data_IF_299882909365
#
_entry.id   IF_299882909365
#
_cell.length_a   1.000
_cell.length_b   1.000
_cell.length_c   1.000
_cell.angle_alpha   90.00
_cell.angle_beta   90.00
_cell.angle_gamma   90.00
#
_symmetry.space_group_name_H-M   'P 1'
#
loop_
_entity.id
_entity.type
_entity.pdbx_description
1 polymer ?
#
# COMPACT_ATOMS: atom_id res chain seq x y z
N UNK A 1 -11.78 7.23 -20.10
CA UNK A 1 -11.01 7.63 -18.71
C UNK A 1 -9.78 7.23 -18.32
N UNK A 2 -8.60 8.04 -17.48
CA UNK A 2 -7.46 7.42 -17.19
C UNK A 2 -7.87 6.16 -16.27
N UNK A 3 -6.87 5.11 -16.50
CA UNK A 3 -7.33 3.90 -15.82
C UNK A 3 -6.89 3.85 -14.16
N UNK A 4 -5.52 4.95 -14.32
CA UNK A 4 -5.39 5.22 -12.56
C UNK A 4 -6.48 5.95 -11.86
N UNK A 5 -7.02 6.49 -12.29
CA UNK A 5 -8.86 7.46 -11.79
C UNK A 5 -9.52 6.36 -11.33
N UNK A 6 -9.38 5.56 -12.72
CA UNK A 6 -10.71 4.10 -12.46
C UNK A 6 -10.19 2.92 -10.93
N UNK A 7 -8.69 3.42 -11.05
CA UNK A 7 -7.97 2.32 -10.24
C UNK A 7 -8.41 3.35 -8.52
N UNK A 8 -8.10 4.25 -8.62
CA UNK A 8 -8.31 5.19 -7.56
C UNK A 8 -9.93 5.04 -6.84
N UNK A 9 -10.84 5.32 -7.81
CA UNK A 9 -12.54 5.38 -7.41
C UNK A 9 -12.99 3.88 -6.96
N UNK A 10 -12.37 2.88 -7.40
CA UNK A 10 -12.45 1.55 -6.76
C UNK A 10 -11.75 1.21 -5.53
N UNK A 11 -10.42 1.39 -5.19
CA UNK A 11 -9.97 1.36 -4.09
C UNK A 11 -10.58 2.22 -2.69
N UNK A 12 -10.87 3.62 -3.38
CA UNK A 12 -11.62 4.32 -2.68
C UNK A 12 -13.34 3.88 -2.20
N UNK A 13 -13.69 2.99 -2.90
CA UNK A 13 -15.37 2.24 -3.08
C UNK A 13 -14.65 1.00 -1.88
N UNK A 14 -13.77 0.68 -2.03
CA UNK A 14 -13.19 -1.15 -1.63
C UNK A 14 -12.88 -0.39 -0.27
N UNK A 15 -11.73 0.96 0.56
CA UNK A 15 -12.00 1.42 1.63
C UNK A 15 -13.55 1.51 2.39
N UNK A 16 -14.55 2.50 1.44
CA UNK A 16 -15.42 2.50 2.03
C UNK A 16 -16.37 1.37 2.34
N UNK A 17 -16.24 0.38 2.11
CA UNK A 17 -16.74 -0.80 1.38
C UNK A 17 -16.30 -1.64 3.24
N UNK A 18 -15.00 -1.21 3.48
CA UNK A 18 -14.47 -1.95 4.16
C UNK A 18 -15.05 -1.32 5.47
N UNK A 19 -14.68 0.16 5.71
CA UNK A 19 -15.34 0.93 6.73
C UNK A 19 -16.57 0.53 7.25
N UNK A 20 -17.49 0.40 6.55
CA UNK A 20 -19.04 0.25 6.71
C UNK A 20 -19.23 -1.35 7.25
N UNK A 21 -18.57 -2.66 6.23
CA UNK A 21 -18.31 -3.33 7.25
C UNK A 21 -17.83 -4.34 8.49
N UNK A 22 -16.40 -3.40 8.89
CA UNK A 22 -15.88 -3.66 9.84
C UNK A 22 -15.61 -2.46 10.93
N UNK A 23 -16.84 -1.44 10.62
CA UNK A 23 -16.81 -0.18 11.25
C UNK A 23 -15.77 0.37 12.24
N UNK A 24 -15.50 0.16 13.72
CA UNK A 24 -14.72 1.02 14.71
C UNK A 24 -13.90 0.25 14.85
N UNK A 25 -13.91 -1.27 14.49
CA UNK A 25 -12.21 -2.12 14.66
C UNK A 25 -11.23 -2.10 13.21
N UNK A 26 -11.76 -1.48 12.17
CA UNK A 26 -11.09 -0.72 11.05
C UNK A 26 -10.06 0.62 11.48
N UNK A 27 -10.74 1.03 11.76
CA UNK A 27 -10.54 3.06 11.88
C UNK A 27 -9.14 3.21 12.23
N UNK A 28 -8.74 2.80 13.55
CA UNK A 28 -7.18 2.65 13.68
C UNK A 28 -6.34 2.18 12.58
N UNK A 29 -6.35 1.03 12.29
CA UNK A 29 -5.94 0.44 11.22
C UNK A 29 -5.78 1.47 9.60
N UNK A 30 -6.73 1.98 9.71
CA UNK A 30 -6.60 2.23 8.57
C UNK A 30 -6.11 4.21 8.13
N UNK A 31 -6.50 4.51 9.48
CA UNK A 31 -6.24 6.11 9.72
C UNK A 31 -4.12 5.85 9.96
N UNK A 32 -3.96 4.82 10.49
CA UNK A 32 -2.20 4.81 10.19
C UNK A 32 -1.47 4.27 9.11
N UNK A 33 -2.23 3.54 8.47
CA UNK A 33 -1.88 3.32 7.19
C UNK A 33 -2.17 4.37 6.01
N UNK A 34 -3.14 5.32 6.28
CA UNK A 34 -3.57 6.72 5.46
C UNK A 34 -1.92 7.68 5.82
N UNK A 35 -1.56 7.97 7.14
CA UNK A 35 -1.00 8.43 7.96
C UNK A 35 0.41 8.01 7.29
N UNK A 36 0.91 6.85 7.32
CA UNK A 36 2.13 6.17 6.70
C UNK A 36 2.26 6.25 5.05
N UNK A 37 1.02 6.07 4.42
CA UNK A 37 1.27 6.13 3.36
C UNK A 37 1.19 7.75 2.89
N UNK A 38 0.58 9.13 3.40
CA UNK A 38 0.70 10.19 3.12
C UNK A 38 2.25 11.10 3.43
N UNK A 39 2.99 10.15 4.63
CA UNK A 39 4.42 10.39 4.96
C UNK A 39 5.10 10.23 3.84
N UNK A 40 4.76 8.80 3.55
CA UNK A 40 5.67 8.32 2.30
C UNK A 40 5.99 9.02 0.91
N UNK A 41 4.62 9.23 0.42
CA UNK A 41 3.78 9.88 -0.60
C UNK A 41 4.18 11.59 -0.29
N UNK A 42 4.37 12.11 0.56
CA UNK A 42 5.37 13.17 0.53
C UNK A 42 6.96 13.46 0.30
N UNK A 43 7.59 12.31 1.11
CA UNK A 43 8.74 11.81 0.76
C UNK A 43 9.41 12.10 -0.38
N UNK A 44 8.36 10.51 -1.20
CA UNK A 44 8.80 10.34 -2.28
C UNK A 44 7.95 10.57 -3.09
N UNK A 45 8.38 11.69 -4.12
CA UNK A 45 7.36 11.97 -5.59
C UNK A 45 7.17 11.01 -6.55
N UNK A 46 5.81 10.24 -6.43
CA UNK A 46 5.74 9.40 -7.44
C UNK A 46 5.02 10.17 -8.86
N UNK A 47 5.70 10.15 -9.57
CA UNK A 47 5.31 10.91 -11.27
C UNK A 47 5.27 9.75 -11.90
N UNK A 48 4.17 9.00 -12.61
CA UNK A 48 4.01 7.91 -13.60
C UNK A 48 3.67 8.60 -15.06
N UNK A 49 4.14 8.05 -15.90
CA UNK A 49 3.55 7.82 -17.32
C UNK A 49 1.94 8.38 -17.74
N UNK A 50 2.31 9.73 -18.34
CA UNK A 50 0.53 10.45 -18.65
C UNK A 50 0.05 11.22 -17.60
N UNK A 51 -1.03 11.25 -17.62
CA UNK A 51 -1.56 12.02 -16.42
C UNK A 51 -1.25 11.74 -15.00
N UNK A 52 -1.50 12.52 -14.43
CA UNK A 52 -1.21 12.44 -13.04
C UNK A 52 -1.52 12.94 -11.65
N UNK A 53 -2.79 12.71 -10.31
CA UNK A 53 -3.06 13.76 -9.83
C UNK A 53 -2.64 13.92 -8.58
N UNK A 54 -2.25 15.08 -8.30
CA UNK A 54 -1.34 15.27 -7.46
C UNK A 54 -2.33 16.02 -6.46
N UNK A 55 -2.23 15.83 -4.77
CA UNK A 55 -2.67 16.97 -3.73
C UNK A 55 -1.39 17.52 -3.24
N UNK A 56 -1.57 19.10 -3.33
CA UNK A 56 -0.55 20.08 -2.85
C UNK A 56 0.43 20.32 -3.99
N UNK A 57 -0.20 19.71 -5.35
CA UNK A 57 1.36 19.51 -5.81
C UNK A 57 2.21 18.72 -5.96
N UNK A 58 2.54 17.75 -4.74
CA UNK A 58 3.22 16.87 -3.91
C UNK A 58 3.05 15.26 -4.15
N UNK A 59 1.38 15.15 -3.31
CA UNK A 59 1.06 13.97 -3.12
C UNK A 59 0.02 13.35 -4.17
N UNK A 60 0.71 12.35 -4.86
CA UNK A 60 0.28 11.51 -5.86
C UNK A 60 -0.98 11.05 -5.36
N UNK A 61 -1.90 11.19 -6.16
CA UNK A 61 -3.58 10.47 -5.15
C UNK A 61 -3.40 8.69 -5.31
N UNK A 62 -3.25 8.52 -6.87
CA UNK A 62 -2.88 7.50 -7.12
C UNK A 62 -1.97 5.89 -5.82
N UNK A 63 -0.97 6.33 -5.70
CA UNK A 63 -0.17 5.69 -4.75
C UNK A 63 -0.98 5.91 -3.42
N UNK A 64 -0.93 7.27 -3.09
CA UNK A 64 -1.90 7.50 -1.59
C UNK A 64 -2.67 6.47 -1.46
N UNK A 65 -4.15 6.52 -2.06
CA UNK A 65 -4.37 5.66 -2.26
C UNK A 65 -4.62 3.84 -2.04
N UNK A 66 -3.50 3.88 -3.00
CA UNK A 66 -3.26 2.10 -3.50
C UNK A 66 -2.69 1.56 -1.87
N UNK A 67 -1.61 2.32 -1.75
CA UNK A 67 -0.57 1.95 -0.20
C UNK A 67 -1.79 2.20 1.08
N UNK A 68 -2.82 3.09 1.09
CA UNK A 68 -3.59 3.32 1.88
C UNK A 68 -4.35 1.57 2.14
N UNK A 69 -5.36 1.53 1.05
CA UNK A 69 -5.86 0.29 0.46
C UNK A 69 -4.97 -1.00 0.73
N UNK A 70 -3.72 -1.67 0.76
CA UNK A 70 -2.87 -2.37 0.80
C UNK A 70 -2.81 -2.54 2.19
N UNK A 71 -2.27 -1.80 2.94
CA UNK A 71 -1.95 -1.72 4.18
C UNK A 71 -2.69 -2.02 5.31
N UNK A 72 -4.24 -1.61 4.80
CA UNK A 72 -5.77 -1.37 5.59
C UNK A 72 -6.12 -3.27 5.49
N UNK A 73 -6.03 -4.05 3.94
CA UNK A 73 -6.13 -5.37 4.00
C UNK A 73 -5.39 -6.23 4.51
N UNK A 74 -3.95 -5.66 4.73
CA UNK A 74 -3.18 -6.87 5.37
C UNK A 74 -3.66 -6.77 6.87
N UNK A 75 -4.07 -5.86 7.50
CA UNK A 75 -4.74 -5.73 8.80
C UNK A 75 -6.14 -6.74 8.47
N UNK A 76 -6.80 -6.34 7.84
CA UNK A 76 -8.31 -7.19 7.63
C UNK A 76 -8.17 -8.53 7.42
N UNK A 77 -6.95 -8.96 6.73
CA UNK A 77 -6.23 -10.47 6.14
C UNK A 77 -5.58 -10.73 7.52
N UNK A 78 -5.05 -10.31 8.29
CA UNK A 78 -4.85 -11.00 9.70
C UNK A 78 -5.58 -11.12 10.64
N UNK A 79 -6.37 -9.76 10.89
CA UNK A 79 -7.29 -10.33 11.85
C UNK A 79 -8.93 -11.29 11.68
N UNK A 80 -8.83 -11.35 10.22
CA UNK A 80 -10.61 -12.10 9.74
C UNK A 80 -10.13 -13.13 9.25
N UNK A 81 -9.65 -13.49 8.37
CA UNK A 81 -8.79 -14.53 7.40
C UNK A 81 -7.72 -15.49 7.72
N UNK A 82 -6.75 -15.20 8.10
CA UNK A 82 -5.52 -15.78 8.54
C UNK A 82 -5.60 -15.69 10.22
N UNK A 83 -5.56 -17.00 11.07
CA UNK A 83 -5.29 -16.73 12.59
C UNK A 83 -4.39 -16.01 13.16
N UNK A 84 -4.41 -15.46 14.21
CA UNK A 84 -3.27 -14.10 14.28
C UNK A 84 -1.91 -14.75 14.56
N UNK A 85 -0.89 -15.67 14.21
CA UNK A 85 0.29 -16.41 14.53
C UNK A 85 0.94 -16.72 13.20
N UNK A 86 0.32 -16.47 12.02
CA UNK A 86 1.26 -16.95 10.53
C UNK A 86 1.98 -15.51 10.19
N UNK A 87 2.75 -14.70 10.97
CA UNK A 87 3.22 -13.73 10.55
C UNK A 87 3.91 -13.39 8.87
N UNK A 88 4.81 -14.57 9.37
CA UNK A 88 5.64 -15.32 8.09
C UNK A 88 5.13 -15.43 6.73
N UNK A 89 4.36 -16.15 6.97
CA UNK A 89 2.88 -16.46 5.52
C UNK A 89 1.93 -14.59 5.78
N UNK A 90 1.86 -13.89 5.78
CA UNK A 90 1.30 -12.79 6.05
C UNK A 90 2.52 -11.74 5.09
N UNK A 91 4.04 -11.65 5.78
CA UNK A 91 4.59 -11.18 4.55
C UNK A 91 4.83 -12.15 3.17
N UNK A 92 5.06 -13.44 3.38
CA UNK A 92 4.95 -14.13 2.08
C UNK A 92 3.59 -13.51 1.29
N UNK A 93 3.12 -13.40 1.28
CA UNK A 93 1.54 -12.83 1.13
C UNK A 93 1.38 -11.68 0.48
N UNK A 94 2.02 -10.59 1.41
CA UNK A 94 2.20 -9.32 0.73
C UNK A 94 3.15 -9.16 0.17
N UNK A 95 4.02 -9.93 -0.39
CA UNK A 95 5.25 -9.79 -1.66
C UNK A 95 4.71 -10.11 -2.58
N UNK A 96 3.92 -11.39 -2.52
CA UNK A 96 3.72 -12.24 -3.69
C UNK A 96 2.67 -11.06 -4.17
N UNK A 97 1.63 -10.64 -3.89
CA UNK A 97 0.54 -9.89 -4.13
C UNK A 97 1.38 -8.09 -4.36
N UNK A 98 2.22 -7.89 -3.80
CA UNK A 98 2.46 -6.53 -4.60
C UNK A 98 3.34 -6.64 -5.69
N UNK A 99 4.54 -7.40 -5.88
CA UNK A 99 5.05 -8.20 -7.03
C UNK A 99 4.34 -8.24 -8.20
N UNK A 100 2.84 -9.29 -7.39
CA UNK A 100 2.04 -9.77 -8.60
C UNK A 100 1.58 -8.18 -9.37
N UNK A 101 1.11 -7.06 -8.28
CA UNK A 101 0.32 -5.77 -8.86
C UNK A 101 1.26 -4.98 -9.38
N UNK A 102 2.49 -5.31 -8.88
CA UNK A 102 3.89 -4.51 -9.47
C UNK A 102 3.83 -4.60 -11.41
N UNK A 103 3.75 -6.14 -11.52
CA UNK A 103 4.03 -6.62 -12.74
C UNK A 103 3.15 -6.97 -13.84
N UNK A 104 1.74 -7.04 -12.90
CA UNK A 104 0.53 -6.31 -14.01
C UNK A 104 0.21 -4.64 -14.41
N UNK A 105 0.26 -3.85 -13.35
CA UNK A 105 0.92 -2.18 -13.65
C UNK A 105 2.00 -1.93 -14.85
N UNK A 106 2.91 -2.19 -14.29
CA UNK A 106 4.35 -2.27 -15.54
C UNK A 106 3.80 -2.83 -17.22
N UNK A 107 2.91 -4.34 -17.05
CA UNK A 107 3.55 -5.08 -18.17
C UNK A 107 2.08 -4.74 -18.74
N UNK A 108 0.78 -4.79 -18.28
CA UNK A 108 -0.19 -5.21 -18.68
C UNK A 108 -0.62 -3.81 -18.94
N UNK A 109 -0.79 -2.93 -18.01
CA UNK A 109 -1.52 -1.50 -18.10
C UNK A 109 -0.84 -0.50 -18.32
N UNK A 110 0.57 -0.76 -18.34
CA UNK A 110 1.91 0.82 -18.27
C UNK A 110 1.53 1.75 -17.96
N UNK A 111 1.38 1.24 -16.44
CA UNK A 111 1.49 1.93 -15.33
C UNK A 111 3.08 2.07 -14.62
N UNK A 112 3.53 2.86 -14.97
CA UNK A 112 5.29 3.49 -15.42
C UNK A 112 5.45 4.44 -14.21
N UNK A 113 6.35 4.60 -13.81
CA UNK A 113 7.30 5.66 -13.33
C UNK A 113 8.43 6.36 -14.76
N UNK A 114 7.93 7.80 -14.28
CA UNK A 114 8.71 8.42 -15.23
C UNK A 114 10.61 8.36 -15.38
N UNK A 115 10.51 7.76 -14.30
CA UNK A 115 12.26 7.51 -13.90
C UNK A 115 12.88 6.17 -14.70
N UNK A 116 14.00 6.30 -14.76
CA UNK A 116 14.84 5.03 -15.39
C UNK A 116 16.10 4.50 -14.43
N UNK A 117 15.01 4.23 -13.04
CA UNK A 117 15.95 3.18 -12.28
C UNK A 117 15.69 1.75 -12.52
N UNK A 118 16.97 1.12 -12.38
CA UNK A 118 17.08 -0.25 -12.53
C UNK A 118 15.98 -0.93 -11.93
N UNK A 119 15.22 -2.23 -12.34
CA UNK A 119 14.12 -2.93 -11.48
C UNK A 119 14.41 -3.81 -10.22
N UNK A 120 13.79 -3.50 -9.05
CA UNK A 120 14.31 -4.61 -7.93
C UNK A 120 14.81 -6.04 -8.40
N UNK A 121 15.95 -6.56 -8.37
CA UNK A 121 16.66 -7.84 -8.65
C UNK A 121 16.62 -8.30 -10.08
N UNK A 122 16.44 -7.28 -10.94
CA UNK A 122 16.72 -7.07 -12.41
C UNK A 122 15.11 -7.74 -12.65
N UNK A 123 14.18 -7.61 -12.33
CA UNK A 123 12.54 -7.99 -12.28
C UNK A 123 12.07 -6.49 -12.91
N UNK A 124 11.87 -6.07 -14.03
CA UNK A 124 10.92 -5.12 -14.32
C UNK A 124 10.01 -4.50 -13.60
N UNK A 125 9.70 -4.68 -12.23
CA UNK A 125 9.10 -4.51 -10.89
C UNK A 125 9.62 -3.17 -10.42
N UNK A 126 8.60 -1.89 -9.74
CA UNK A 126 9.71 -1.22 -8.37
C UNK A 126 10.61 -0.19 -8.63
N UNK A 127 10.70 0.19 -10.08
CA UNK A 127 11.45 0.92 -10.52
C UNK A 127 12.28 2.38 -9.98
N UNK A 128 12.81 2.18 -9.09
CA UNK A 128 12.74 3.65 -8.44
C UNK A 128 14.54 3.34 -7.46
N UNK A 129 14.93 4.54 -6.58
CA UNK A 129 15.82 4.22 -6.04
C UNK A 129 15.73 3.43 -4.93
N UNK A 130 16.75 2.66 -4.66
CA UNK A 130 17.01 1.70 -2.99
C UNK A 130 16.28 1.78 -2.01
N UNK A 131 16.25 3.66 -1.82
CA UNK A 131 15.31 3.29 -0.63
C UNK A 131 13.65 3.36 -0.94
N UNK A 132 13.31 3.74 -2.27
CA UNK A 132 11.81 3.30 -2.99
C UNK A 132 11.78 1.63 -2.66
N UNK A 133 12.82 0.99 -3.15
CA UNK A 133 12.52 -0.74 -2.94
C UNK A 133 12.59 -1.37 -1.43
N UNK A 134 13.34 -0.13 -0.78
CA UNK A 134 13.44 -0.84 0.66
C UNK A 134 11.85 -0.76 1.09
N UNK A 135 11.72 0.56 0.99
CA UNK A 135 10.19 0.95 0.80
C UNK A 135 9.42 -0.16 0.72
N UNK A 136 8.99 -0.35 -0.50
CA UNK A 136 8.19 -1.39 -1.19
C UNK A 136 8.26 -2.72 -0.49
N UNK A 137 9.45 -3.13 -0.27
CA UNK A 137 9.30 -4.78 0.66
C UNK A 137 9.07 -4.41 1.92
N UNK A 138 9.20 -3.65 2.61
CA UNK A 138 9.61 -3.20 4.20
C UNK A 138 7.78 -2.96 4.99
N UNK A 139 6.90 -2.16 3.80
CA UNK A 139 6.04 -1.11 4.45
C UNK A 139 5.12 -2.46 5.05
N UNK A 140 4.77 -3.19 4.24
CA UNK A 140 3.89 -4.62 5.03
C UNK A 140 4.10 -4.99 6.48
N UNK A 141 5.68 -5.44 6.36
CA UNK A 141 6.11 -5.83 7.72
C UNK A 141 5.94 -4.88 8.95
N UNK A 142 6.67 -3.51 8.41
CA UNK A 142 6.72 -2.71 9.86
C UNK A 142 5.16 -2.42 9.89
N UNK A 143 4.42 -2.04 9.30
CA UNK A 143 3.14 -1.78 9.53
C UNK A 143 2.02 -2.57 10.41
N UNK A 144 2.35 -3.68 10.39
CA UNK A 144 2.32 -5.23 10.76
C UNK A 144 2.66 -5.16 12.50
N UNK A 145 4.03 -5.02 12.78
CA UNK A 145 4.61 -4.90 13.41
C UNK A 145 3.86 -3.47 14.34
N UNK A 146 3.93 -2.23 13.70
CA UNK A 146 3.19 -1.09 14.18
C UNK A 146 1.86 -1.49 15.28
N UNK A 147 0.82 -2.01 14.68
CA UNK A 147 -0.36 -3.02 14.74
C UNK A 147 -0.47 -3.37 16.23
N UNK A 148 0.77 -4.54 16.06
CA UNK A 148 0.82 -5.17 17.12
C UNK A 148 1.00 -5.15 18.13
N UNK A 149 2.34 -3.56 18.33
CA UNK A 149 2.57 -3.01 19.38
C UNK A 149 1.27 -2.63 19.77
N UNK A 150 0.70 -1.37 19.07
CA UNK A 150 -0.54 -0.42 19.52
C UNK A 150 -1.47 -1.57 20.38
N UNK A 151 -1.52 -2.71 19.30
CA UNK A 151 -2.72 -3.86 20.33
C UNK A 151 -2.59 -4.29 21.79
N UNK A 152 -0.94 -4.57 22.06
CA UNK A 152 -0.41 -4.78 22.85
C UNK A 152 -0.86 -4.48 24.09
N UNK A 153 -0.36 -3.02 24.01
CA UNK A 153 -0.51 -1.92 24.99
C UNK A 153 -2.04 -1.88 24.90
N UNK A 154 -3.25 -1.37 24.25
CA UNK A 154 -4.50 -1.34 24.55
C UNK A 154 -4.75 -2.63 25.74
N UNK A 155 -4.34 -3.54 25.89
CA UNK A 155 -4.77 -4.81 26.76
C UNK A 155 -4.08 -4.54 28.25
N UNK A 156 -2.86 -3.78 28.39
CA UNK A 156 -2.49 -3.54 29.61
C UNK A 156 -2.68 -2.36 30.50
N UNK A 157 -4.01 -1.26 29.77
CA UNK A 157 -4.30 -0.56 30.11
C UNK A 157 -5.81 -1.11 30.73
#
# INVERSE_FOLDING_TARGET
MDIKLGIVIVALALLLLALLRYKKSILTPLLIAGIASAIWTTIYRYEYVGENIFLFERINIFPLTLWTLGLTSLYILQTHVVRKRNFLLLVCAYLVLLFTLEAVGYHLLNIRLVSNFPGLLNLDIIHGPTMLQIFYIAAGPAYLIVLHLIQKSSQKA
#
